data_IF_624836264480
#
_entry.id   IF_624836264480
#
_cell.length_a   1.000
_cell.length_b   1.000
_cell.length_c   1.000
_cell.angle_alpha   90.00
_cell.angle_beta   90.00
_cell.angle_gamma   90.00
#
_symmetry.space_group_name_H-M   'P 1'
#
loop_
_entity.id
_entity.type
_entity.pdbx_description
1 polymer ?
#
# COMPACT_ATOMS: atom_id res chain seq x y z
N UNK A 1 22.93 23.57 -15.45
CA UNK A 1 23.98 22.84 -15.52
C UNK A 1 23.16 21.74 -16.62
N UNK A 2 23.86 21.45 -18.09
CA UNK A 2 23.15 20.29 -18.19
C UNK A 2 22.73 19.27 -18.09
N UNK A 3 21.67 18.48 -17.72
CA UNK A 3 21.55 17.15 -17.15
C UNK A 3 22.27 15.99 -17.72
N UNK A 4 23.36 15.36 -17.09
CA UNK A 4 24.08 14.43 -17.06
C UNK A 4 23.40 12.90 -17.16
N UNK A 5 23.42 12.71 -18.47
CA UNK A 5 22.49 11.18 -18.65
C UNK A 5 23.76 9.87 -18.13
N UNK A 6 22.64 8.70 -17.56
CA UNK A 6 22.82 7.64 -17.60
C UNK A 6 23.88 6.83 -18.64
N UNK A 7 24.98 6.54 -17.81
CA UNK A 7 25.86 5.95 -19.60
C UNK A 7 26.08 4.38 -19.24
N UNK A 8 25.26 3.58 -20.04
CA UNK A 8 25.45 2.33 -20.06
C UNK A 8 25.33 1.56 -21.21
N UNK A 9 25.76 0.27 -21.53
CA UNK A 9 25.99 -0.86 -22.41
C UNK A 9 24.49 -0.98 -22.63
N UNK A 10 23.52 -1.25 -21.85
CA UNK A 10 22.52 -2.07 -22.05
C UNK A 10 20.81 -0.97 -21.80
N UNK A 11 21.79 0.50 -21.15
CA UNK A 11 20.55 1.52 -21.21
C UNK A 11 20.58 2.29 -22.33
N UNK A 12 19.23 2.67 -22.88
CA UNK A 12 19.11 2.97 -23.74
C UNK A 12 19.70 4.76 -23.89
N UNK A 13 20.52 5.47 -24.67
CA UNK A 13 21.10 7.02 -24.50
C UNK A 13 20.50 8.02 -23.92
N UNK A 14 20.43 9.04 -22.93
CA UNK A 14 19.86 9.92 -22.80
C UNK A 14 17.79 9.49 -22.68
N UNK A 15 18.10 8.35 -22.02
CA UNK A 15 16.83 7.70 -21.73
C UNK A 15 16.19 8.03 -20.13
N UNK A 16 17.48 8.69 -18.82
CA UNK A 16 17.39 8.49 -17.72
C UNK A 16 18.64 9.72 -17.31
N UNK A 17 17.81 10.65 -16.47
CA UNK A 17 19.27 11.66 -15.93
C UNK A 17 20.17 10.91 -14.96
N UNK A 18 21.13 11.15 -14.51
CA UNK A 18 21.68 10.52 -13.26
C UNK A 18 21.55 11.41 -11.86
N UNK A 19 20.80 10.34 -10.70
CA UNK A 19 21.22 10.86 -9.72
C UNK A 19 22.04 10.22 -8.81
N UNK A 20 22.67 10.78 -8.02
CA UNK A 20 23.21 9.84 -7.02
C UNK A 20 22.92 9.16 -6.37
N UNK A 21 22.17 9.67 -5.68
CA UNK A 21 21.49 8.73 -4.62
C UNK A 21 20.69 7.05 -5.51
N UNK A 22 20.39 7.37 -7.05
CA UNK A 22 19.52 6.15 -6.90
C UNK A 22 20.77 5.27 -7.66
N UNK A 23 21.98 5.83 -7.54
CA UNK A 23 23.29 4.82 -8.31
C UNK A 23 24.15 4.09 -6.91
N UNK A 24 23.76 4.74 -5.85
CA UNK A 24 24.29 4.26 -4.75
C UNK A 24 23.13 3.54 -4.37
N UNK A 25 22.10 3.15 -4.26
CA UNK A 25 21.09 2.70 -3.86
C UNK A 25 21.13 1.41 -4.51
N UNK A 26 21.28 1.04 -5.76
CA UNK A 26 21.29 0.35 -6.49
C UNK A 26 22.87 -0.61 -6.77
N UNK A 27 24.11 0.36 -6.31
CA UNK A 27 25.59 -0.14 -6.19
C UNK A 27 25.11 -1.17 -4.68
N UNK A 28 24.35 -0.62 -3.94
CA UNK A 28 23.70 -1.44 -2.44
C UNK A 28 23.88 -2.63 -2.86
N UNK A 29 22.66 -2.76 -3.76
CA UNK A 29 21.79 -3.64 -4.15
C UNK A 29 22.06 -4.78 -4.85
N UNK A 30 22.92 -4.23 -5.83
CA UNK A 30 23.91 -5.66 -6.46
C UNK A 30 24.72 -6.07 -5.41
N UNK A 31 25.09 -5.84 -4.89
CA UNK A 31 25.77 -6.80 -3.91
C UNK A 31 25.33 -7.77 -2.59
N UNK A 32 24.50 -7.39 -2.07
CA UNK A 32 23.55 -8.35 -1.33
C UNK A 32 21.90 -7.95 -1.46
N UNK A 33 21.06 -9.15 -1.18
CA UNK A 33 19.70 -8.68 -0.79
C UNK A 33 19.35 -7.80 -0.14
N UNK A 34 18.52 -6.84 -0.93
CA UNK A 34 18.45 -5.12 -0.21
C UNK A 34 17.15 -5.16 -0.71
N UNK A 35 16.85 -3.87 0.68
CA UNK A 35 15.19 -3.56 0.72
C UNK A 35 15.52 -1.89 0.28
N UNK A 36 14.80 -1.85 -0.74
CA UNK A 36 15.06 -0.35 -0.82
C UNK A 36 14.27 0.43 -0.72
N UNK A 37 13.95 1.52 0.02
CA UNK A 37 13.11 2.05 1.08
C UNK A 37 13.20 3.33 0.24
N UNK A 38 12.18 4.16 -0.60
CA UNK A 38 12.19 5.18 -1.06
C UNK A 38 11.09 5.49 -1.30
N UNK A 39 10.59 7.10 -1.15
CA UNK A 39 9.39 7.53 -1.45
C UNK A 39 8.63 7.70 -2.70
N UNK A 40 7.74 7.67 -3.11
CA UNK A 40 6.83 7.46 -4.39
C UNK A 40 7.39 8.95 -5.18
N UNK A 41 7.71 8.90 -6.78
CA UNK A 41 8.48 10.05 -7.35
C UNK A 41 9.89 10.03 -7.47
N UNK A 42 10.58 9.81 -6.19
CA UNK A 42 12.10 9.55 -6.75
C UNK A 42 12.70 8.51 -7.48
N UNK A 43 11.92 7.73 -7.86
CA UNK A 43 12.51 6.56 -9.36
C UNK A 43 12.90 5.70 -8.63
N UNK A 44 12.02 4.84 -7.99
CA UNK A 44 12.42 3.36 -7.52
C UNK A 44 12.69 2.58 -8.63
N UNK A 45 12.23 2.30 -10.16
CA UNK A 45 12.07 1.78 -10.98
C UNK A 45 13.45 1.93 -11.42
N UNK A 46 14.62 3.34 -11.45
CA UNK A 46 15.25 3.50 -11.86
C UNK A 46 16.77 3.19 -10.81
N UNK A 47 16.15 2.64 -9.96
CA UNK A 47 17.24 2.20 -9.44
C UNK A 47 17.09 0.43 -9.67
N UNK A 48 16.00 0.12 -9.82
CA UNK A 48 15.70 -1.27 -10.53
C UNK A 48 16.23 -1.17 -11.94
N UNK A 49 16.48 -0.54 -12.58
CA UNK A 49 16.93 -0.38 -14.12
C UNK A 49 18.28 -0.87 -14.23
N UNK A 50 19.15 0.35 -13.08
CA UNK A 50 20.83 0.16 -12.96
C UNK A 50 21.22 -0.90 -12.30
N UNK A 51 20.50 -2.08 -11.97
CA UNK A 51 20.53 -3.19 -10.79
C UNK A 51 19.88 -4.19 -12.21
N UNK A 52 19.07 -4.34 -12.79
CA UNK A 52 18.76 -5.19 -14.13
C UNK A 52 20.38 -4.86 -15.03
N UNK A 53 20.42 -3.80 -15.61
CA UNK A 53 21.23 -3.70 -16.54
C UNK A 53 22.98 -4.10 -16.33
N UNK A 54 23.19 -4.59 -14.51
CA UNK A 54 24.16 -4.72 -14.68
C UNK A 54 24.06 -6.04 -14.54
N UNK A 55 22.77 -6.80 -14.37
CA UNK A 55 23.36 -8.61 -14.23
C UNK A 55 22.78 -8.90 -15.54
N UNK A 56 22.11 -8.25 -16.62
CA UNK A 56 22.20 -8.60 -17.94
C UNK A 56 23.41 -8.52 -18.20
N UNK A 57 24.19 -7.19 -18.12
CA UNK A 57 25.87 -7.07 -18.32
C UNK A 57 26.72 -8.58 -18.31
N UNK A 58 26.29 -9.17 -16.52
CA UNK A 58 27.10 -10.38 -16.39
C UNK A 58 26.87 -11.84 -16.96
N UNK A 59 25.85 -11.51 -17.74
CA UNK A 59 25.20 -12.92 -18.48
C UNK A 59 25.07 -14.16 -17.86
N UNK A 60 24.74 -13.98 -16.36
CA UNK A 60 24.65 -14.68 -15.56
C UNK A 60 23.09 -15.52 -15.41
N UNK A 61 22.36 -14.84 -16.35
CA UNK A 61 20.91 -15.53 -15.83
C UNK A 61 19.79 -14.52 -16.23
N UNK A 62 18.62 -14.93 -16.41
CA UNK A 62 17.67 -13.62 -16.71
C UNK A 62 17.06 -13.11 -15.48
N UNK A 63 16.13 -11.85 -15.38
CA UNK A 63 15.68 -11.04 -14.27
C UNK A 63 14.35 -11.56 -14.27
N UNK A 64 13.48 -11.72 -13.37
CA UNK A 64 12.04 -11.59 -13.10
C UNK A 64 11.81 -10.41 -12.31
N UNK A 65 10.89 -9.53 -12.63
CA UNK A 65 10.20 -8.13 -11.93
C UNK A 65 8.65 -8.19 -11.56
N UNK A 66 8.30 -8.57 -10.42
CA UNK A 66 7.50 -8.93 -10.02
C UNK A 66 6.24 -7.61 -9.38
N UNK A 67 5.09 -7.02 -9.55
CA UNK A 67 4.38 -6.25 -8.87
C UNK A 67 3.05 -6.39 -8.80
N UNK A 68 2.21 -6.01 -8.03
CA UNK A 68 0.99 -6.75 -7.32
C UNK A 68 0.08 -6.46 -8.29
N UNK A 69 0.16 -5.52 -9.50
CA UNK A 69 -1.32 -5.60 -10.43
C UNK A 69 -0.83 -5.30 -11.64
N UNK A 70 -1.75 -5.91 -12.67
CA UNK A 70 -1.43 -6.02 -13.97
C UNK A 70 -1.15 -4.85 -14.56
N UNK A 71 -2.13 -3.40 -13.79
CA UNK A 71 -1.29 -2.30 -14.31
C UNK A 71 0.02 -1.98 -14.25
N UNK A 72 0.41 -2.03 -12.85
CA UNK A 72 1.93 -1.23 -12.47
C UNK A 72 2.99 -2.30 -12.59
N UNK A 73 2.53 -3.99 -13.33
CA UNK A 73 3.57 -5.22 -14.22
C UNK A 73 3.57 -4.22 -15.36
N UNK A 74 2.31 -3.74 -16.30
CA UNK A 74 1.96 -3.21 -17.37
C UNK A 74 3.19 -1.60 -17.40
N UNK A 75 3.20 -1.35 -16.57
CA UNK A 75 4.21 0.37 -16.33
C UNK A 75 5.89 -0.13 -16.51
N UNK A 76 5.91 -1.15 -15.66
CA UNK A 76 7.53 -1.54 -15.64
C UNK A 76 7.84 -2.49 -16.62
N UNK A 77 7.13 -2.92 -17.45
CA UNK A 77 7.48 -3.36 -18.79
C UNK A 77 7.35 -2.40 -19.75
N UNK A 78 6.69 -1.31 -20.30
CA UNK A 78 6.39 -0.62 -20.64
C UNK A 78 7.87 0.53 -20.73
N UNK A 79 8.13 0.70 -19.26
CA UNK A 79 9.38 1.67 -18.63
C UNK A 79 10.34 0.89 -19.29
N UNK A 80 10.45 -0.39 -18.81
CA UNK A 80 12.07 -1.10 -19.31
C UNK A 80 12.02 -1.55 -20.80
N UNK A 81 10.79 -1.59 -21.71
CA UNK A 81 11.09 -1.91 -23.19
C UNK A 81 11.42 -0.15 -23.60
N UNK A 82 11.07 0.87 -23.12
CA UNK A 82 11.99 2.35 -23.34
C UNK A 82 13.24 2.68 -23.01
N UNK A 83 13.42 2.14 -21.80
CA UNK A 83 15.23 2.34 -21.40
C UNK A 83 15.93 1.56 -21.42
N UNK A 84 15.97 0.11 -21.76
CA UNK A 84 16.98 -1.07 -21.76
C UNK A 84 16.94 -1.05 -23.35
N UNK A 85 17.81 -1.50 -23.58
CA UNK A 85 18.50 -1.31 -25.38
C UNK A 85 18.51 -3.04 -25.42
N UNK A 86 17.23 -3.92 -24.63
CA UNK A 86 17.44 -4.97 -25.04
C UNK A 86 16.02 -5.45 -25.54
N UNK A 87 15.57 -6.07 -26.23
CA UNK A 87 14.58 -6.52 -26.84
C UNK A 87 13.58 -7.39 -26.59
N UNK A 88 14.49 -8.39 -25.68
CA UNK A 88 13.93 -9.75 -25.12
C UNK A 88 13.01 -10.00 -23.86
N UNK A 89 12.22 -8.69 -23.90
CA UNK A 89 11.44 -8.39 -22.48
C UNK A 89 9.97 -8.44 -22.64
N UNK A 90 9.68 -9.59 -21.72
CA UNK A 90 8.17 -10.15 -21.54
C UNK A 90 7.25 -9.23 -20.35
N UNK A 91 5.81 -9.35 -20.46
CA UNK A 91 4.65 -9.37 -19.79
C UNK A 91 4.11 -10.70 -19.55
N UNK A 92 4.28 -11.47 -18.56
CA UNK A 92 3.73 -12.12 -18.34
C UNK A 92 2.51 -11.76 -17.20
N UNK A 93 1.00 -11.97 -17.96
CA UNK A 93 0.08 -11.88 -16.91
C UNK A 93 -1.25 -13.36 -16.61
N UNK A 94 -2.15 -13.22 -16.14
CA UNK A 94 -3.28 -14.62 -16.25
C UNK A 94 -3.99 -14.28 -17.54
N UNK A 95 -3.73 -13.69 -18.96
CA UNK A 95 -4.67 -13.72 -19.79
C UNK A 95 -4.30 -14.51 -21.08
N UNK A 96 -2.74 -15.58 -20.91
CA UNK A 96 -2.03 -16.09 -21.31
C UNK A 96 -2.24 -17.71 -21.09
N UNK A 97 -2.75 -18.14 -22.31
CA UNK A 97 -2.35 -19.84 -22.15
C UNK A 97 -1.41 -20.41 -21.43
N UNK A 98 -1.26 -21.42 -20.73
CA UNK A 98 -0.39 -21.65 -20.36
C UNK A 98 0.94 -22.58 -21.41
N UNK A 99 0.58 -22.96 -22.99
CA UNK A 99 1.75 -23.07 -23.71
C UNK A 99 1.95 -22.10 -24.33
N UNK A 100 1.56 -20.99 -24.21
CA UNK A 100 1.99 -19.38 -24.38
C UNK A 100 2.89 -18.81 -23.57
N UNK A 101 2.62 -18.99 -22.14
CA UNK A 101 3.26 -18.68 -21.12
C UNK A 101 4.62 -19.40 -20.89
N UNK A 102 4.39 -20.71 -21.02
CA UNK A 102 5.86 -21.56 -21.13
C UNK A 102 6.88 -20.68 -22.29
N UNK A 103 6.66 -20.03 -23.17
CA UNK A 103 7.52 -20.03 -24.07
C UNK A 103 8.11 -18.43 -23.45
N UNK A 104 6.78 -17.93 -22.78
CA UNK A 104 7.07 -16.70 -22.44
C UNK A 104 8.23 -16.70 -21.13
N UNK A 105 7.97 -17.72 -20.59
CA UNK A 105 9.13 -17.90 -19.42
C UNK A 105 10.88 -17.59 -20.09
N UNK A 106 10.87 -18.02 -20.79
CA UNK A 106 12.03 -18.34 -21.08
C UNK A 106 12.96 -16.95 -21.70
N UNK A 107 12.24 -16.04 -21.65
CA UNK A 107 12.77 -14.43 -21.73
C UNK A 107 14.07 -13.64 -21.02
N UNK A 108 14.52 -13.16 -21.26
CA UNK A 108 15.71 -12.38 -20.27
C UNK A 108 15.32 -11.57 -19.69
N UNK A 109 14.39 -11.01 -19.67
CA UNK A 109 13.63 -10.07 -18.77
C UNK A 109 12.18 -10.26 -19.06
N UNK A 110 11.65 -10.72 -17.23
CA UNK A 110 9.78 -11.31 -17.46
C UNK A 110 9.64 -10.10 -16.50
N UNK A 111 8.68 -9.22 -16.63
CA UNK A 111 7.98 -8.71 -15.70
C UNK A 111 6.16 -9.37 -15.16
N UNK A 112 5.97 -9.69 -14.60
CA UNK A 112 4.79 -10.66 -13.96
C UNK A 112 3.95 -10.16 -12.88
N UNK A 113 2.49 -11.04 -12.71
CA UNK A 113 2.02 -10.48 -11.14
C UNK A 113 2.69 -11.54 -10.37
N UNK A 114 2.21 -11.58 -9.04
CA UNK A 114 3.04 -12.76 -7.86
C UNK A 114 2.40 -14.00 -8.23
N UNK A 115 0.56 -13.96 -8.45
CA UNK A 115 -0.38 -15.02 -8.62
C UNK A 115 0.06 -15.86 -9.81
N UNK A 116 0.47 -15.60 -10.89
CA UNK A 116 0.69 -16.32 -11.85
C UNK A 116 2.14 -16.86 -11.69
N UNK A 117 3.30 -16.10 -11.35
CA UNK A 117 4.69 -16.49 -10.92
C UNK A 117 4.53 -17.70 -10.39
N UNK A 118 3.72 -17.33 -8.79
CA UNK A 118 3.87 -18.54 -8.03
C UNK A 118 3.12 -20.04 -8.41
N UNK A 119 2.22 -19.87 -9.19
CA UNK A 119 1.03 -20.60 -9.75
C UNK A 119 2.32 -21.53 -10.82
N UNK A 120 2.68 -21.03 -11.50
CA UNK A 120 3.68 -21.53 -12.65
C UNK A 120 5.14 -22.30 -11.99
N UNK A 121 5.21 -21.69 -11.02
CA UNK A 121 6.85 -22.28 -10.32
C UNK A 121 6.32 -23.64 -9.27
N UNK A 122 5.24 -23.07 -8.99
CA UNK A 122 4.58 -24.61 -8.25
C UNK A 122 3.92 -25.57 -9.41
N UNK A 123 3.51 -25.20 -10.31
CA UNK A 123 3.35 -26.82 -11.86
C UNK A 123 4.75 -26.89 -12.10
N UNK A 124 6.22 -25.94 -12.07
CA UNK A 124 7.34 -26.68 -12.77
C UNK A 124 7.47 -26.04 -13.93
N UNK A 125 6.61 -25.12 -14.58
CA UNK A 125 6.84 -24.34 -16.04
C UNK A 125 7.85 -23.80 -15.58
N UNK A 126 8.03 -23.06 -14.95
CA UNK A 126 9.10 -22.08 -15.11
C UNK A 126 10.36 -22.68 -14.20
N UNK A 127 11.75 -22.73 -14.88
CA UNK A 127 12.87 -23.41 -14.41
C UNK A 127 13.59 -22.16 -13.35
N UNK A 128 13.67 -22.32 -11.99
CA UNK A 128 13.58 -20.87 -10.93
C UNK A 128 15.48 -20.83 -11.29
N UNK A 129 16.13 -22.01 -11.58
CA UNK A 129 17.10 -21.31 -11.89
C UNK A 129 18.23 -20.43 -12.91
N UNK A 130 16.78 -20.17 -14.37
CA UNK A 130 17.32 -19.56 -14.88
C UNK A 130 17.49 -17.65 -14.58
N UNK A 131 17.00 -17.52 -13.28
CA UNK A 131 17.02 -16.23 -13.13
C UNK A 131 18.36 -15.87 -11.95
N UNK A 132 18.52 -14.55 -12.15
CA UNK A 132 19.80 -14.29 -11.17
C UNK A 132 19.37 -13.06 -10.20
N UNK A 133 18.19 -12.26 -10.83
CA UNK A 133 17.75 -10.91 -10.12
C UNK A 133 16.29 -11.33 -10.09
N UNK A 134 15.93 -11.17 -9.22
CA UNK A 134 14.35 -11.16 -9.00
C UNK A 134 13.90 -10.05 -8.23
N UNK A 135 12.74 -9.05 -8.31
CA UNK A 135 12.23 -8.09 -8.37
C UNK A 135 11.41 -7.74 -7.54
N UNK A 136 10.87 -7.28 -6.52
CA UNK A 136 9.87 -7.48 -5.75
C UNK A 136 9.27 -5.95 -5.58
N UNK A 137 8.09 -5.59 -6.39
CA UNK A 137 8.03 -4.36 -6.12
C UNK A 137 6.79 -3.95 -4.60
N UNK A 138 6.52 -2.93 -4.19
CA UNK A 138 5.75 -3.31 -3.50
C UNK A 138 6.18 -4.21 -2.33
N UNK A 139 7.26 -4.16 -2.08
CA UNK A 139 7.73 -5.82 -1.17
C UNK A 139 7.39 -5.74 0.52
N UNK A 140 6.59 -4.64 1.06
CA UNK A 140 5.51 -4.63 1.97
C UNK A 140 4.44 -5.25 2.46
N UNK A 141 4.24 -5.57 0.98
CA UNK A 141 3.14 -7.09 0.61
C UNK A 141 3.82 -8.43 1.03
N UNK A 142 4.84 -8.80 1.55
CA UNK A 142 5.29 -9.73 1.39
C UNK A 142 5.62 -9.85 3.26
N UNK A 143 4.25 -10.35 3.43
CA UNK A 143 3.64 -11.01 4.85
C UNK A 143 2.47 -11.93 4.54
N UNK A 144 2.03 -12.41 5.89
CA UNK A 144 1.74 -13.46 5.57
C UNK A 144 1.60 -14.44 4.35
N UNK A 145 0.21 -14.98 4.18
CA UNK A 145 -0.32 -15.82 2.82
C UNK A 145 0.03 -14.66 1.25
N UNK A 146 0.87 -13.83 1.50
CA UNK A 146 0.92 -12.80 -0.01
C UNK A 146 1.73 -14.00 -0.94
N UNK A 147 1.40 -13.67 -1.97
CA UNK A 147 2.45 -14.86 -2.66
C UNK A 147 3.67 -14.37 -3.21
N UNK A 148 3.92 -13.43 -2.78
CA UNK A 148 5.70 -13.12 -2.58
C UNK A 148 6.48 -14.15 -1.74
N UNK A 149 5.73 -14.28 -0.25
CA UNK A 149 6.38 -14.90 0.50
C UNK A 149 6.47 -16.55 0.27
N UNK A 150 5.45 -16.88 -0.61
CA UNK A 150 5.86 -18.01 -1.15
C UNK A 150 6.78 -18.29 -2.61
N UNK A 151 7.18 -17.46 -3.35
CA UNK A 151 7.73 -17.21 -4.59
C UNK A 151 9.16 -17.63 -3.87
N UNK A 152 9.52 -15.95 -2.63
CA UNK A 152 10.82 -16.42 -2.33
C UNK A 152 11.05 -17.55 -1.39
N UNK A 153 10.05 -18.06 -1.19
CA UNK A 153 10.66 -19.74 -0.13
C UNK A 153 10.90 -20.55 -1.28
N UNK A 154 10.26 -20.55 -2.77
CA UNK A 154 10.33 -21.31 -3.58
C UNK A 154 11.64 -21.30 -4.10
N UNK A 155 12.36 -20.25 -3.85
CA UNK A 155 13.86 -19.64 -4.56
C UNK A 155 14.87 -19.93 -3.57
N UNK A 156 14.53 -20.13 -2.63
CA UNK A 156 15.23 -20.08 -1.15
C UNK A 156 16.59 -21.35 -1.45
N UNK A 157 17.50 -21.05 -1.38
CA UNK A 157 18.92 -21.57 -1.69
C UNK A 157 19.83 -21.60 -2.83
N UNK A 158 19.22 -20.97 -3.58
CA UNK A 158 19.11 -20.95 -5.21
C UNK A 158 20.06 -19.51 -5.19
N UNK A 159 21.56 -19.31 -6.15
CA UNK A 159 22.29 -18.53 -6.05
C UNK A 159 21.13 -17.06 -6.80
N UNK A 160 20.55 -16.24 -6.32
CA UNK A 160 19.54 -15.61 -6.97
C UNK A 160 20.03 -14.39 -6.03
N UNK A 161 20.24 -13.30 -6.38
CA UNK A 161 19.26 -11.95 -5.91
C UNK A 161 18.31 -11.18 -5.87
N UNK A 162 18.01 -10.61 -4.21
CA UNK A 162 16.90 -10.48 -4.67
C UNK A 162 17.10 -8.31 -3.99
N UNK A 163 16.23 -8.11 -4.93
CA UNK A 163 15.34 -6.94 -4.84
C UNK A 163 13.96 -6.23 -4.26
N UNK A 164 14.06 -6.10 -3.18
CA UNK A 164 12.63 -5.37 -2.56
C UNK A 164 12.30 -3.99 -3.00
N UNK A 165 11.94 -3.34 -3.64
CA UNK A 165 11.10 -2.19 -3.25
C UNK A 165 10.08 -1.63 -2.49
N UNK A 166 9.99 -0.49 -2.04
CA UNK A 166 8.95 -0.20 -1.59
C UNK A 166 8.78 1.42 -1.05
N UNK A 167 7.90 1.90 -1.16
CA UNK A 167 8.09 3.89 -0.69
C UNK A 167 8.14 3.83 0.77
N UNK A 168 7.06 2.64 1.65
CA UNK A 168 7.48 2.70 3.31
C UNK A 168 7.65 1.22 3.93
N UNK A 169 7.92 0.82 5.19
CA UNK A 169 7.50 0.49 5.47
C UNK A 169 6.91 0.49 6.39
N UNK A 170 6.05 -1.16 7.22
CA UNK A 170 4.90 -0.89 8.78
C UNK A 170 5.76 -0.22 9.64
N UNK A 171 4.79 0.63 10.31
CA UNK A 171 5.63 1.05 11.66
C UNK A 171 6.13 -0.25 12.61
N UNK A 172 5.31 -0.70 12.87
CA UNK A 172 4.82 -2.43 13.74
C UNK A 172 6.53 -3.22 13.12
N UNK A 173 7.36 -2.60 13.96
CA UNK A 173 8.49 -3.71 14.22
C UNK A 173 8.67 -5.32 13.77
N UNK A 174 7.22 -5.83 14.03
CA UNK A 174 7.40 -7.08 13.81
C UNK A 174 7.08 -7.54 12.30
N UNK A 175 5.92 -6.57 12.13
CA UNK A 175 5.71 -6.67 10.65
C UNK A 175 6.96 -6.06 9.47
N UNK A 176 7.67 -5.27 9.87
CA UNK A 176 8.87 -5.15 9.37
C UNK A 176 10.22 -5.71 9.08
N UNK A 177 9.99 -6.73 10.50
CA UNK A 177 11.05 -7.64 10.48
C UNK A 177 10.75 -8.91 9.77
N UNK A 178 9.07 -9.40 9.77
CA UNK A 178 8.25 -10.24 8.88
C UNK A 178 8.95 -10.46 7.56
N UNK A 179 8.77 -9.10 6.53
CA UNK A 179 9.13 -8.72 5.11
C UNK A 179 10.63 -9.07 4.85
N UNK A 180 11.37 -8.85 5.75
CA UNK A 180 13.11 -8.82 5.55
C UNK A 180 13.54 -10.73 5.84
N UNK A 181 12.81 -11.17 6.73
CA UNK A 181 12.82 -12.12 6.90
C UNK A 181 12.46 -13.08 5.63
N UNK A 182 10.85 -12.87 5.67
CA UNK A 182 10.44 -13.60 4.44
C UNK A 182 11.23 -13.75 2.95
N UNK A 183 11.83 -12.33 2.45
CA UNK A 183 12.65 -11.96 1.41
C UNK A 183 13.89 -11.95 1.53
N UNK A 184 14.38 -12.55 2.95
CA UNK A 184 16.05 -13.14 2.94
C UNK A 184 16.96 -11.82 2.90
N UNK A 185 16.55 -10.87 3.52
CA UNK A 185 17.23 -9.53 3.38
C UNK A 185 17.98 -9.19 4.12
N UNK A 186 19.27 -8.92 3.51
CA UNK A 186 20.55 -8.86 4.58
C UNK A 186 20.52 -6.86 4.49
N UNK A 187 20.29 -6.43 4.04
CA UNK A 187 20.41 -4.81 3.96
C UNK A 187 19.11 -4.25 3.75
N UNK A 188 19.31 -3.18 4.07
CA UNK A 188 17.97 -1.85 4.05
C UNK A 188 18.69 -0.22 3.59
N UNK A 189 18.40 -0.20 2.28
CA UNK A 189 18.88 1.25 1.91
C UNK A 189 17.68 1.86 1.71
N UNK A 190 17.65 2.82 2.58
CA UNK A 190 16.94 4.18 2.78
C UNK A 190 17.11 5.65 2.66
N UNK A 191 16.38 6.39 1.87
CA UNK A 191 16.72 7.85 2.10
C UNK A 191 14.64 8.00 2.10
N UNK A 192 14.75 9.54 1.97
CA UNK A 192 13.96 10.20 2.21
C UNK A 192 14.53 11.82 1.52
N UNK A 193 12.90 12.63 1.98
CA UNK A 193 12.77 13.94 1.24
C UNK A 193 13.76 14.36 2.13
N UNK A 194 14.42 14.43 3.21
CA UNK A 194 15.44 15.12 3.84
C UNK A 194 17.02 14.65 3.64
N UNK A 195 17.18 13.87 3.23
CA UNK A 195 18.54 13.29 2.66
C UNK A 195 19.28 13.98 1.74
N UNK A 196 20.38 14.26 2.07
CA UNK A 196 21.25 14.99 1.83
C UNK A 196 21.59 14.72 0.23
N UNK A 197 21.36 13.90 -0.33
CA UNK A 197 22.04 12.67 -1.53
C UNK A 197 20.71 12.92 -2.45
N UNK A 198 19.37 13.71 -2.02
CA UNK A 198 18.05 13.29 -2.78
C UNK A 198 17.35 15.02 -2.25
N UNK A 199 17.66 15.50 -1.42
CA UNK A 199 17.16 16.85 -1.29
C UNK A 199 17.21 17.94 -2.82
N UNK A 200 18.51 17.34 -3.13
CA UNK A 200 18.99 18.69 -4.87
C UNK A 200 17.68 18.40 -5.65
N UNK A 201 17.30 17.48 -5.64
CA UNK A 201 16.24 16.68 -6.57
C UNK A 201 14.77 16.76 -6.67
N UNK A 202 14.50 17.40 -4.97
CA UNK A 202 12.55 17.73 -5.09
C UNK A 202 12.68 19.08 -4.85
N UNK A 203 11.40 19.33 -5.70
CA UNK A 203 10.93 20.23 -5.63
C UNK A 203 10.21 20.54 -4.47
N UNK A 204 10.86 21.97 -4.13
CA UNK A 204 10.27 22.59 -2.83
C UNK A 204 8.77 23.00 -2.98
N UNK A 205 8.03 22.76 -2.23
CA UNK A 205 6.36 22.20 -2.68
C UNK A 205 5.95 24.00 -0.98
N UNK A 206 5.63 24.79 -2.00
CA UNK A 206 4.97 25.75 -0.52
C UNK A 206 3.61 25.69 -0.41
N UNK A 207 3.27 25.04 1.00
CA UNK A 207 1.94 24.62 1.38
C UNK A 207 1.17 26.09 2.38
N UNK A 208 0.32 26.96 1.74
CA UNK A 208 -0.35 27.22 2.42
C UNK A 208 -1.61 26.80 3.44
N UNK A 209 -1.23 26.66 4.52
CA UNK A 209 -2.68 26.03 5.21
C UNK A 209 -3.42 27.46 5.84
N UNK A 210 -4.83 26.95 5.05
CA UNK A 210 -5.72 27.55 4.68
C UNK A 210 -6.78 27.35 5.89
N UNK A 211 -7.00 27.68 7.20
CA UNK A 211 -7.82 26.89 8.76
C UNK A 211 -9.25 27.73 8.31
N UNK A 212 -10.34 26.90 7.77
CA UNK A 212 -11.34 27.21 8.05
C UNK A 212 -12.29 27.01 9.19
N UNK A 213 -12.70 28.14 10.00
CA UNK A 213 -13.70 27.70 10.97
C UNK A 213 -14.84 27.06 10.76
N UNK A 214 -15.45 26.06 11.49
CA UNK A 214 -16.47 25.74 11.39
C UNK A 214 -17.71 26.67 12.06
N UNK A 215 -18.69 26.40 10.94
CA UNK A 215 -19.60 27.66 11.12
C UNK A 215 -20.19 27.66 13.22
N UNK A 216 -21.00 28.54 13.85
CA UNK A 216 -21.17 28.00 15.52
C UNK A 216 -22.25 26.97 15.29
N UNK A 217 -23.34 26.58 14.33
CA UNK A 217 -24.31 25.68 13.90
C UNK A 217 -23.67 24.28 13.66
N UNK A 218 -22.77 24.38 12.99
CA UNK A 218 -22.10 22.86 12.57
C UNK A 218 -21.14 22.45 13.78
N UNK A 219 -20.64 23.78 15.09
CA UNK A 219 -19.95 23.67 16.20
C UNK A 219 -20.98 22.77 16.97
N UNK A 220 -22.40 23.14 17.17
CA UNK A 220 -23.54 22.14 17.75
C UNK A 220 -23.86 20.75 17.16
N UNK A 221 -23.67 20.68 16.30
CA UNK A 221 -24.18 19.34 15.71
C UNK A 221 -23.05 18.72 15.87
N UNK A 222 -21.55 19.15 15.78
CA UNK A 222 -20.52 18.29 15.47
C UNK A 222 -20.45 17.67 17.14
N UNK A 223 -20.62 18.87 18.34
CA UNK A 223 -21.03 18.45 19.77
C UNK A 223 -22.05 16.86 19.76
N UNK A 224 -23.15 17.27 19.28
CA UNK A 224 -24.22 15.94 19.42
C UNK A 224 -23.53 15.02 19.00
N UNK A 225 -23.40 15.10 17.81
CA UNK A 225 -23.01 13.79 17.57
C UNK A 225 -21.47 13.00 18.08
N UNK A 226 -20.90 13.98 18.57
CA UNK A 226 -19.84 13.45 19.69
C UNK A 226 -20.25 12.97 20.94
N UNK A 227 -20.80 13.62 21.59
CA UNK A 227 -22.01 12.90 22.69
C UNK A 227 -22.37 11.72 22.45
N UNK A 228 -22.98 11.27 21.69
CA UNK A 228 -23.69 10.37 21.00
C UNK A 228 -22.43 9.29 20.95
N UNK A 229 -21.48 9.36 20.24
CA UNK A 229 -20.23 8.72 20.40
C UNK A 229 -19.66 8.14 21.80
N UNK A 230 -19.39 8.99 22.64
CA UNK A 230 -18.93 9.36 23.97
C UNK A 230 -19.85 8.01 25.11
N UNK A 231 -21.06 8.19 24.95
CA UNK A 231 -22.31 6.74 25.07
C UNK A 231 -22.19 5.90 24.41
N UNK A 232 -21.43 5.94 23.56
CA UNK A 232 -21.40 4.46 23.16
C UNK A 232 -20.23 3.89 23.60
N UNK A 233 -19.08 4.62 23.62
CA UNK A 233 -17.71 4.46 23.58
C UNK A 233 -17.87 3.66 25.44
N UNK A 234 -18.39 4.91 26.22
CA UNK A 234 -19.09 3.98 28.01
C UNK A 234 -19.86 3.25 27.45
N UNK A 235 -20.81 2.70 27.17
CA UNK A 235 -21.39 1.56 27.12
C UNK A 235 -20.33 0.30 26.80
N UNK A 236 -19.52 0.27 25.83
CA UNK A 236 -19.03 -0.86 25.46
C UNK A 236 -17.47 -0.86 26.41
N UNK A 237 -17.18 0.22 27.05
CA UNK A 237 -16.27 -0.16 28.41
C UNK A 237 -16.86 -0.84 29.41
N UNK A 238 -18.41 -0.33 29.37
CA UNK A 238 -18.97 -1.11 30.56
C UNK A 238 -19.36 -2.68 30.36
N UNK A 239 -19.82 -2.71 29.09
CA UNK A 239 -19.59 -4.58 28.68
C UNK A 239 -18.54 -5.11 28.24
N UNK A 240 -16.96 -4.39 29.11
CA UNK A 240 -16.07 -5.32 29.25
C UNK A 240 -14.85 -4.84 28.50
N UNK A 241 -15.26 -3.80 26.63
CA UNK A 241 -14.03 -3.96 25.96
C UNK A 241 -13.13 -3.16 26.32
N UNK A 242 -11.76 -3.06 26.38
CA UNK A 242 -10.55 -2.46 26.61
C UNK A 242 -10.20 -1.44 25.15
N UNK A 243 -11.14 -0.71 25.45
CA UNK A 243 -10.77 0.34 24.00
C UNK A 243 -10.14 1.91 24.76
N UNK A 244 -8.86 2.22 23.99
CA UNK A 244 -8.36 3.48 24.47
C UNK A 244 -9.37 4.65 24.19
N UNK A 245 -8.63 5.82 24.99
CA UNK A 245 -9.50 7.06 25.22
C UNK A 245 -9.06 8.07 23.86
N UNK A 246 -8.47 7.32 22.95
CA UNK A 246 -8.25 8.04 21.54
C UNK A 246 -9.38 7.27 21.07
N UNK A 247 -10.45 7.83 20.38
CA UNK A 247 -11.92 6.98 19.78
C UNK A 247 -11.51 6.71 18.21
N UNK A 248 -10.62 5.78 18.12
CA UNK A 248 -10.05 5.20 16.37
C UNK A 248 -11.17 4.06 16.16
N UNK A 249 -11.20 4.59 14.86
CA UNK A 249 -12.14 4.02 13.87
C UNK A 249 -11.99 2.59 13.52
N UNK A 250 -10.04 2.09 13.75
CA UNK A 250 -9.54 0.34 13.67
C UNK A 250 -9.81 -0.04 14.79
N UNK A 251 -9.30 0.88 15.82
CA UNK A 251 -10.00 0.21 17.56
C UNK A 251 -11.54 -0.61 17.33
N UNK A 252 -12.33 -0.44 16.75
CA UNK A 252 -13.63 -0.23 16.71
C UNK A 252 -13.70 -1.35 15.85
N UNK A 253 -13.02 -1.40 14.52
CA UNK A 253 -13.63 -2.85 13.38
C UNK A 253 -12.52 -3.89 13.72
N UNK A 254 -11.12 -3.88 14.20
CA UNK A 254 -10.65 -4.58 15.11
C UNK A 254 -11.21 -5.50 16.32
N UNK A 255 -12.35 -4.68 17.13
CA UNK A 255 -12.73 -5.70 17.91
C UNK A 255 -14.16 -6.16 17.41
N UNK A 256 -14.29 -6.09 16.31
CA UNK A 256 -16.22 -7.05 15.80
C UNK A 256 -15.82 -8.36 15.88
N UNK A 257 -14.30 -9.20 15.21
CA UNK A 257 -14.41 -10.57 15.37
C UNK A 257 -14.60 -11.18 16.83
N UNK A 258 -13.88 -10.42 17.94
CA UNK A 258 -14.35 -10.62 19.19
C UNK A 258 -15.74 -10.46 19.71
N UNK A 259 -16.49 -9.18 19.56
CA UNK A 259 -17.62 -9.07 19.57
C UNK A 259 -18.37 -9.71 19.69
N UNK A 260 -18.49 -10.01 18.26
CA UNK A 260 -19.11 -11.07 17.35
C UNK A 260 -19.44 -12.74 17.90
N UNK A 261 -17.89 -12.87 18.45
CA UNK A 261 -17.77 -14.69 18.95
C UNK A 261 -17.87 -14.53 20.19
N UNK A 262 -17.93 -13.79 21.21
CA UNK A 262 -17.44 -13.62 22.42
C UNK A 262 -18.29 -13.01 23.63
N UNK A 263 -18.61 -11.71 23.32
CA UNK A 263 -19.28 -10.34 23.51
C UNK A 263 -20.47 -9.45 23.14
N UNK A 264 -21.74 -10.81 22.50
CA UNK A 264 -22.49 -10.32 21.82
C UNK A 264 -24.01 -9.07 22.52
N UNK A 265 -23.40 -8.94 23.64
CA UNK A 265 -24.32 -7.25 24.33
C UNK A 265 -23.53 -6.40 23.55
N UNK A 266 -22.48 -6.37 22.93
CA UNK A 266 -21.60 -5.43 23.11
C UNK A 266 -21.69 -4.63 21.12
N UNK A 267 -22.38 -6.12 19.93
CA UNK A 267 -22.85 -5.90 18.99
C UNK A 267 -23.57 -4.61 18.78
N UNK A 268 -24.82 -4.46 19.06
CA UNK A 268 -25.45 -2.85 18.83
C UNK A 268 -24.50 -1.36 19.40
N UNK A 269 -23.93 -1.77 20.67
CA UNK A 269 -23.06 -0.24 20.61
C UNK A 269 -21.90 -0.09 19.73
N UNK A 270 -21.24 -1.28 19.63
CA UNK A 270 -20.09 -1.05 18.33
C UNK A 270 -20.47 -1.12 17.05
N UNK A 271 -21.22 -1.38 16.45
CA UNK A 271 -22.03 -1.19 15.07
C UNK A 271 -23.03 0.12 14.80
N UNK A 272 -23.28 0.60 16.19
CA UNK A 272 -23.78 2.59 16.44
C UNK A 272 -22.41 3.11 16.39
N UNK A 273 -21.45 2.84 17.41
CA UNK A 273 -20.21 3.55 17.33
C UNK A 273 -19.27 3.91 16.02
N UNK A 274 -19.36 2.31 15.16
CA UNK A 274 -18.87 3.02 14.02
C UNK A 274 -19.95 3.64 12.88
N UNK A 275 -20.94 3.58 12.87
CA UNK A 275 -21.68 4.49 12.46
C UNK A 275 -21.86 5.98 12.49
N UNK A 276 -21.35 6.24 13.98
CA UNK A 276 -21.63 7.55 14.35
C UNK A 276 -20.22 8.23 14.13
N UNK A 277 -19.13 6.98 13.85
CA UNK A 277 -17.65 7.53 13.71
C UNK A 277 -17.54 7.80 12.16
N UNK A 278 -18.39 7.11 11.22
CA UNK A 278 -18.51 7.26 9.58
C UNK A 278 -18.94 8.93 9.45
N UNK A 279 -19.93 9.04 10.04
CA UNK A 279 -21.02 10.16 10.32
C UNK A 279 -20.44 11.68 11.09
N UNK A 280 -19.42 11.65 11.85
CA UNK A 280 -18.39 12.47 12.24
C UNK A 280 -17.54 13.04 10.85
N UNK A 281 -16.96 12.03 10.69
CA UNK A 281 -15.79 12.15 9.58
C UNK A 281 -16.59 12.96 8.25
N UNK A 282 -17.85 12.30 7.84
CA UNK A 282 -18.52 12.84 6.43
C UNK A 282 -18.96 14.18 7.06
N UNK A 283 -19.33 14.32 8.07
CA UNK A 283 -20.06 15.84 8.80
C UNK A 283 -18.46 16.77 8.94
N UNK A 284 -17.36 16.26 8.93
CA UNK A 284 -16.01 17.26 9.23
C UNK A 284 -15.63 17.26 8.22
N UNK A 285 -15.31 16.40 7.19
CA UNK A 285 -14.74 16.38 6.04
C UNK A 285 -15.58 17.49 4.72
N UNK A 286 -16.69 16.73 4.84
CA UNK A 286 -17.81 17.33 3.13
C UNK A 286 -19.07 17.80 4.11
N UNK A 287 -19.26 18.23 4.95
CA UNK A 287 -20.61 19.35 5.78
C UNK A 287 -21.71 18.85 6.02
N UNK A 288 -22.66 19.26 6.14
CA UNK A 288 -23.98 18.76 6.28
C UNK A 288 -24.91 18.63 5.59
N UNK A 289 -24.71 18.57 4.32
CA UNK A 289 -25.65 17.59 3.00
C UNK A 289 -24.90 16.69 2.98
N UNK A 290 -23.66 16.23 2.83
CA UNK A 290 -23.40 14.62 2.80
C UNK A 290 -23.82 13.77 4.47
N UNK A 291 -23.56 14.54 5.24
CA UNK A 291 -23.87 13.67 6.44
C UNK A 291 -25.59 13.73 6.61
N UNK A 292 -26.41 14.71 5.89
CA UNK A 292 -27.60 14.26 5.62
C UNK A 292 -28.38 13.00 4.72
N UNK A 293 -27.34 13.23 3.72
CA UNK A 293 -27.50 11.96 2.71
C UNK A 293 -27.13 10.83 3.53
N UNK A 294 -25.95 10.90 3.74
CA UNK A 294 -25.37 9.70 4.69
C UNK A 294 -26.58 9.08 6.26
N UNK A 295 -26.84 9.89 6.82
CA UNK A 295 -28.26 9.42 7.61
C UNK A 295 -29.34 8.95 6.79
N UNK A 296 -29.70 9.13 5.80
CA UNK A 296 -31.13 8.98 5.18
C UNK A 296 -30.61 7.47 4.35
N UNK A 297 -29.54 6.87 3.67
CA UNK A 297 -29.06 6.09 2.79
C UNK A 297 -28.60 4.92 4.82
N UNK A 298 -28.44 5.46 5.77
CA UNK A 298 -28.12 4.30 6.04
C UNK A 298 -29.47 4.25 7.36
N UNK A 299 -30.65 5.50 7.57
CA UNK A 299 -31.41 4.93 7.64
C UNK A 299 -32.48 3.30 7.08
N UNK A 300 -32.29 3.61 5.66
CA UNK A 300 -33.10 2.58 4.98
C UNK A 300 -32.64 0.98 4.79
N UNK A 301 -31.32 0.96 5.71
CA UNK A 301 -30.45 -0.41 5.46
C UNK A 301 -31.05 -1.05 7.05
N UNK A 302 -31.10 -2.61 6.79
CA UNK A 302 -31.43 -3.26 7.63
C UNK A 302 -30.11 -3.71 8.59
N UNK A 303 -29.83 -3.42 10.28
CA UNK A 303 -28.50 -3.64 10.83
C UNK A 303 -28.51 -3.25 12.24
N UNK A 304 -27.76 -4.36 13.32
CA UNK A 304 -27.75 -3.89 14.32
C UNK A 304 -28.13 -2.34 14.82
N UNK A 305 -28.27 -1.83 15.73
CA UNK A 305 -28.60 -0.88 16.58
C UNK A 305 -28.68 0.34 15.46
N UNK A 306 -29.26 0.42 14.26
CA UNK A 306 -29.49 1.21 13.57
C UNK A 306 -30.96 1.70 13.64
N UNK A 307 -31.74 1.17 14.23
CA UNK A 307 -33.61 1.58 14.68
C UNK A 307 -33.12 2.79 16.07
N UNK A 308 -32.27 1.39 16.92
CA UNK A 308 -32.06 2.48 18.30
C UNK A 308 -31.10 3.73 17.78
N UNK A 309 -30.52 3.68 17.40
CA UNK A 309 -29.38 5.05 16.47
C UNK A 309 -30.26 6.65 16.13
N UNK A 310 -31.19 5.90 15.05
CA UNK A 310 -31.86 7.21 14.54
C UNK A 310 -33.50 7.21 15.21
N UNK A 311 -34.14 6.64 15.98
CA UNK A 311 -34.86 6.85 16.87
C UNK A 311 -35.37 6.87 18.38
N UNK A 312 -34.32 6.29 18.45
CA UNK A 312 -34.04 6.63 20.12
C UNK A 312 -32.76 7.62 20.86
N UNK A 313 -31.94 7.42 20.40
CA UNK A 313 -30.43 7.80 20.23
C UNK A 313 -30.85 9.77 20.87
N UNK A 314 -31.11 10.19 21.58
CA UNK A 314 -31.23 12.26 21.84
C UNK A 314 -29.76 12.38 21.48
N UNK A 315 -29.18 12.61 20.57
CA UNK A 315 -27.89 13.23 20.72
C UNK A 315 -27.60 13.14 19.25
N UNK A 316 -27.97 11.88 18.79
CA UNK A 316 -27.81 12.04 17.72
C UNK A 316 -29.42 12.18 16.40
N UNK A 317 -30.43 11.85 17.30
CA UNK A 317 -31.73 12.93 16.75
C UNK A 317 -31.23 13.74 16.65
N UNK A 318 -31.00 14.80 17.60
CA UNK A 318 -30.54 16.13 17.68
C UNK A 318 -30.07 16.92 17.04
N UNK A 319 -28.73 16.16 16.65
CA UNK A 319 -27.43 16.47 15.33
C UNK A 319 -28.17 16.50 14.35
N UNK A 320 -28.90 15.55 13.62
CA UNK A 320 -30.01 15.51 12.50
C UNK A 320 -30.99 16.64 12.27
N UNK A 321 -31.81 16.43 13.24
CA UNK A 321 -32.88 18.13 13.22
C UNK A 321 -32.00 19.21 13.29
N UNK A 322 -30.80 19.69 13.90
CA UNK A 322 -29.90 20.80 13.78
C UNK A 322 -29.35 20.88 12.43
N UNK A 323 -29.22 19.65 11.75
CA UNK A 323 -28.45 19.68 10.63
C UNK A 323 -29.45 20.10 9.56
N UNK A 324 -31.02 19.69 9.83
CA UNK A 324 -31.53 20.07 8.83
C UNK A 324 -32.37 21.43 8.92
N UNK A 325 -32.30 22.09 10.03
CA UNK A 325 -32.41 23.13 10.29
C UNK A 325 -31.13 24.10 9.43
N UNK A 326 -29.87 23.89 9.95
CA UNK A 326 -29.10 24.55 9.16
C UNK A 326 -28.85 24.10 7.98
N UNK A 327 -29.61 23.19 7.38
CA UNK A 327 -29.33 23.40 5.65
C UNK A 327 -30.50 23.96 4.65
N UNK A 328 -31.43 24.42 5.39
CA UNK A 328 -32.43 25.11 5.14
C UNK A 328 -32.36 26.83 5.10
#
# INVERSE_FOLDING_TARGET
MSAKNVEHKFIVPNSVEVRDYQINLANQAKNENCLVILPTGLGKTVVALHVIADYIAKGNGGVLFLAPTKVLVNQHYEFLKNTLAIDDIVLITGEDLLAKRKKLWINSIICATPEITRNDIARKIVDTNQFSLIIFDEAHRAVGDYAYVKIAEQLSGLDIRILGMTATLPSEKEKAKEICDNLHIKSLAERNDSSPDVKPYIQETDTEWVRVDLSPDMKIIQRYIKLALDQRYTELRRNGLRLSDNKSLSQLLNSRQFVLKQNLRSAKPLFTAIRITYALNIFEAHGITPFLKFCERTRSKKGAGIKELFETDQNFTRAIDLAKSAQA
#
